data_IF_017740056147
#
_entry.id   IF_017740056147
#
_cell.length_a   1.000
_cell.length_b   1.000
_cell.length_c   1.000
_cell.angle_alpha   90.00
_cell.angle_beta   90.00
_cell.angle_gamma   90.00
#
_symmetry.space_group_name_H-M   'P 1'
#
loop_
_entity.id
_entity.type
_entity.pdbx_description
1 polymer ?
#
# COMPACT_ATOMS: atom_id res chain seq x y z
N UNK A 1 27.72 -2.56 8.50
CA UNK A 1 26.94 -2.88 9.55
C UNK A 1 26.06 -1.73 9.55
N UNK A 2 24.83 -2.00 8.61
CA UNK A 2 23.74 -0.34 8.64
C UNK A 2 23.54 -0.36 10.12
N UNK A 3 23.42 0.63 10.69
CA UNK A 3 22.42 0.65 11.93
C UNK A 3 21.41 1.02 11.27
N UNK A 4 20.18 0.22 11.97
CA UNK A 4 19.34 0.26 12.10
C UNK A 4 18.45 0.89 12.98
N UNK A 5 17.23 2.00 12.34
CA UNK A 5 16.94 3.15 13.28
C UNK A 5 16.31 2.02 14.48
N UNK A 6 16.35 2.06 15.58
CA UNK A 6 15.47 1.44 16.11
C UNK A 6 13.75 1.22 15.96
N UNK A 7 12.91 0.66 16.47
CA UNK A 7 11.31 0.47 16.04
C UNK A 7 11.31 1.80 16.82
N UNK A 8 11.42 2.74 17.98
CA UNK A 8 10.84 4.01 18.49
C UNK A 8 10.97 4.88 17.44
N UNK A 9 12.04 5.06 16.76
CA UNK A 9 12.01 6.21 15.64
C UNK A 9 11.23 5.31 14.56
N UNK A 10 11.03 4.44 13.90
CA UNK A 10 10.66 4.35 13.25
C UNK A 10 8.51 4.72 13.00
N UNK A 11 8.48 4.53 14.81
CA UNK A 11 7.07 5.07 15.42
C UNK A 11 6.64 6.67 15.21
N UNK A 12 7.85 7.16 15.46
CA UNK A 12 8.14 8.65 15.62
C UNK A 12 7.54 8.93 14.28
N UNK A 13 8.48 8.34 12.93
CA UNK A 13 8.34 8.54 11.72
C UNK A 13 6.96 8.16 11.50
N UNK A 14 6.42 7.14 11.43
CA UNK A 14 5.06 6.81 11.34
C UNK A 14 4.24 7.71 11.85
N UNK A 15 3.92 8.70 12.97
CA UNK A 15 3.72 9.75 13.72
C UNK A 15 3.78 11.17 12.87
N UNK A 16 4.66 11.43 12.12
CA UNK A 16 5.35 12.58 11.90
C UNK A 16 5.74 13.65 12.74
N UNK A 17 6.40 12.96 13.73
CA UNK A 17 7.33 13.37 15.11
C UNK A 17 8.32 12.87 14.99
N UNK A 18 9.25 13.00 13.99
CA UNK A 18 10.76 12.96 13.89
C UNK A 18 11.12 14.60 13.22
N UNK A 19 12.25 14.76 14.11
CA UNK A 19 13.01 15.99 13.22
C UNK A 19 13.68 15.37 12.04
N UNK A 20 13.85 16.82 10.85
CA UNK A 20 14.45 16.65 9.79
C UNK A 20 15.71 15.42 10.20
N UNK A 21 16.41 15.47 10.78
CA UNK A 21 17.73 14.90 10.90
C UNK A 21 17.20 13.36 10.86
N UNK A 22 16.14 13.00 12.02
CA UNK A 22 16.08 11.12 12.03
C UNK A 22 15.54 11.40 10.62
N UNK A 23 14.36 12.43 9.58
CA UNK A 23 13.91 12.11 9.18
C UNK A 23 14.81 11.45 7.49
N UNK A 24 15.72 12.46 7.32
CA UNK A 24 16.91 12.14 6.43
C UNK A 24 17.47 10.50 6.54
N UNK A 25 17.52 10.38 7.92
CA UNK A 25 18.52 8.93 8.50
C UNK A 25 17.16 7.98 7.86
N UNK A 26 16.20 8.10 8.06
CA UNK A 26 15.23 6.65 7.96
C UNK A 26 14.77 6.52 6.57
N UNK A 27 15.08 7.58 6.05
CA UNK A 27 15.04 7.54 4.51
C UNK A 27 15.84 7.16 3.70
N UNK A 28 17.20 7.41 4.18
CA UNK A 28 18.41 6.87 3.34
C UNK A 28 18.36 5.71 3.72
N UNK A 29 18.00 5.09 5.29
CA UNK A 29 17.42 3.59 5.53
C UNK A 29 16.47 3.03 4.70
N UNK A 30 15.60 3.28 4.41
CA UNK A 30 14.57 3.04 3.76
C UNK A 30 15.03 2.84 2.35
N UNK A 31 15.71 3.58 1.60
CA UNK A 31 16.84 3.16 0.11
C UNK A 31 17.20 2.29 0.01
N UNK A 32 18.16 2.36 1.33
CA UNK A 32 19.05 1.28 1.40
C UNK A 32 18.91 -0.06 0.88
N UNK A 33 17.42 -0.42 1.39
CA UNK A 33 17.31 -1.87 1.61
C UNK A 33 15.50 -2.10 1.22
N UNK A 34 15.34 -2.53 0.32
CA UNK A 34 14.06 -2.73 0.08
C UNK A 34 12.76 -3.61 1.33
N UNK A 35 13.58 -4.43 1.91
CA UNK A 35 13.04 -5.34 3.07
C UNK A 35 12.55 -4.12 4.39
N UNK A 36 13.30 -3.30 4.49
CA UNK A 36 13.33 -1.92 5.34
C UNK A 36 12.08 -1.14 5.17
N UNK A 37 11.87 -0.98 3.70
CA UNK A 37 10.57 -0.40 3.06
C UNK A 37 9.40 -1.64 3.67
N UNK A 38 9.61 -2.89 3.56
CA UNK A 38 8.60 -3.48 4.12
C UNK A 38 8.09 -3.81 5.70
N UNK A 39 9.58 -3.54 6.44
CA UNK A 39 9.23 -3.41 8.00
C UNK A 39 8.18 -2.27 8.49
N UNK A 40 9.10 -0.65 7.83
CA UNK A 40 7.76 0.44 7.87
C UNK A 40 6.73 0.24 7.44
N UNK A 41 6.15 -0.08 6.14
CA UNK A 41 4.92 -0.51 5.94
C UNK A 41 4.26 -1.28 7.03
N UNK A 42 4.86 -2.53 7.65
CA UNK A 42 3.66 -2.64 8.48
C UNK A 42 3.47 -1.32 10.19
N UNK A 43 4.64 -1.05 10.14
CA UNK A 43 4.27 -0.20 11.68
C UNK A 43 3.44 1.06 10.80
N UNK A 44 3.55 1.54 9.39
CA UNK A 44 2.21 1.98 9.08
C UNK A 44 0.82 1.68 9.34
N UNK A 45 0.94 0.28 8.78
CA UNK A 45 -0.81 -0.09 8.81
C UNK A 45 -0.99 -0.53 10.14
N UNK A 46 -0.29 -0.75 11.34
CA UNK A 46 -0.90 -0.71 12.84
C UNK A 46 -0.63 0.70 13.17
N UNK A 47 -0.32 1.78 12.65
CA UNK A 47 -0.64 3.56 13.29
C UNK A 47 -1.75 3.84 12.74
N UNK A 48 -1.79 3.55 11.31
CA UNK A 48 -3.75 3.61 11.32
C UNK A 48 -4.87 2.75 11.80
N UNK A 49 -4.67 1.42 12.18
CA UNK A 49 -5.37 0.82 12.52
C UNK A 49 -5.80 1.47 13.95
N UNK A 50 -4.45 1.93 14.51
CA UNK A 50 -5.00 2.37 15.79
C UNK A 50 -5.20 3.14 16.40
N UNK A 51 -5.17 4.53 14.89
CA UNK A 51 -5.67 5.68 15.17
C UNK A 51 -7.07 5.74 14.63
N UNK A 52 -7.78 4.72 13.86
CA UNK A 52 -9.24 4.35 13.47
C UNK A 52 -9.80 3.78 14.69
N UNK A 53 -9.55 3.36 16.17
CA UNK A 53 -9.95 2.71 16.64
C UNK A 53 -10.66 3.65 17.94
N UNK A 54 -9.99 4.61 17.88
CA UNK A 54 -10.33 5.92 18.90
C UNK A 54 -11.53 6.42 18.44
N UNK A 55 -12.36 6.24 17.55
CA UNK A 55 -13.58 6.95 16.68
C UNK A 55 -14.54 5.77 17.01
N UNK A 56 -14.71 4.27 17.04
CA UNK A 56 -15.73 3.48 16.99
C UNK A 56 -15.07 2.79 18.46
N UNK A 57 -16.29 2.42 19.16
CA UNK A 57 -16.57 1.10 19.99
C UNK A 57 -16.87 0.07 19.63
N UNK A 58 -16.30 -1.19 19.55
CA UNK A 58 -16.79 -2.40 19.01
C UNK A 58 -16.58 -3.48 17.85
N UNK A 59 -15.95 -3.80 17.23
CA UNK A 59 -16.02 -5.09 17.30
C UNK A 59 -14.51 -5.64 17.00
N UNK A 60 -13.87 -6.61 17.05
CA UNK A 60 -12.77 -7.70 17.00
C UNK A 60 -12.89 -8.17 15.69
N UNK A 61 -12.90 -7.89 14.76
CA UNK A 61 -12.56 -8.52 13.30
C UNK A 61 -11.55 -8.05 12.52
N UNK A 62 -10.67 -9.22 12.57
CA UNK A 62 -9.29 -9.40 12.03
C UNK A 62 -9.61 -8.87 10.51
N UNK A 63 -8.77 -7.86 9.99
CA UNK A 63 -9.02 -7.83 7.92
C UNK A 63 -7.75 -8.74 8.00
N UNK A 64 -8.44 -10.03 7.04
CA UNK A 64 -7.87 -10.87 6.31
C UNK A 64 -7.09 -10.27 5.13
N UNK A 65 -6.08 -11.08 4.78
CA UNK A 65 -5.10 -11.10 3.88
C UNK A 65 -5.64 -11.35 2.65
N UNK A 66 -6.86 -10.61 2.19
CA UNK A 66 -7.94 -10.99 0.69
C UNK A 66 -7.67 -9.81 -0.04
N UNK A 67 -6.99 -8.50 0.29
CA UNK A 67 -7.30 -7.47 -0.83
C UNK A 67 -6.41 -7.55 -1.66
N UNK A 68 -4.73 -8.19 -2.00
CA UNK A 68 -4.06 -8.17 -2.92
C UNK A 68 -4.73 -9.28 -3.98
N UNK A 69 -4.73 -10.40 -3.30
CA UNK A 69 -5.89 -11.11 -4.46
C UNK A 69 -6.88 -10.34 -5.22
N UNK A 70 -8.13 -9.59 -4.28
CA UNK A 70 -9.07 -9.34 -5.02
C UNK A 70 -9.07 -8.15 -5.96
N UNK A 71 -7.99 -7.65 -5.29
CA UNK A 71 -7.14 -6.22 -6.58
C UNK A 71 -6.42 -6.63 -7.50
N UNK A 72 -5.85 -7.38 -7.73
CA UNK A 72 -5.69 -8.47 -8.96
C UNK A 72 -6.82 -9.04 -9.74
N UNK A 73 -7.63 -9.57 -9.36
CA UNK A 73 -8.91 -9.81 -10.35
C UNK A 73 -9.59 -8.99 -10.37
N UNK A 74 -9.71 -8.00 -9.92
CA UNK A 74 -10.48 -6.68 -10.40
C UNK A 74 -9.76 -6.18 -11.42
N UNK A 75 -8.27 -5.53 -11.90
CA UNK A 75 -7.51 -5.20 -12.20
C UNK A 75 -7.91 -6.18 -13.47
N UNK A 76 -7.23 -7.64 -13.41
CA UNK A 76 -7.94 -8.67 -14.39
C UNK A 76 -8.60 -8.37 -15.13
N UNK A 77 -10.37 -8.33 -14.61
CA UNK A 77 -11.30 -8.20 -15.07
C UNK A 77 -11.69 -7.08 -15.60
N UNK A 78 -10.50 -5.67 -15.47
CA UNK A 78 -10.69 -4.29 -16.02
C UNK A 78 -10.40 -4.42 -17.85
N UNK A 79 -8.92 -5.02 -17.08
CA UNK A 79 -8.09 -5.04 -18.54
C UNK A 79 -9.11 -6.35 -19.65
N UNK A 80 -9.50 -7.28 -19.20
CA UNK A 80 -10.83 -8.17 -20.19
C UNK A 80 -11.97 -7.45 -20.99
N UNK A 81 -12.00 -6.54 -20.44
CA UNK A 81 -13.52 -5.63 -20.60
C UNK A 81 -13.06 -4.60 -21.51
N UNK A 82 -11.38 -3.51 -21.30
CA UNK A 82 -11.13 -2.62 -22.17
C UNK A 82 -10.75 -3.80 -23.71
N UNK A 83 -10.32 -4.78 -23.90
CA UNK A 83 -9.92 -5.73 -24.80
C UNK A 83 -11.11 -5.87 -25.27
N UNK A 84 -11.95 -6.12 -25.15
CA UNK A 84 -13.33 -6.50 -25.71
C UNK A 84 -14.31 -5.24 -26.48
N UNK A 85 -13.72 -4.07 -25.32
CA UNK A 85 -14.26 -2.53 -26.41
C UNK A 85 -13.74 -2.50 -27.45
N UNK A 86 -12.46 -2.68 -27.12
CA UNK A 86 -10.95 -2.59 -28.44
C UNK A 86 -11.52 -3.54 -29.85
N UNK A 87 -12.03 -4.67 -29.31
CA UNK A 87 -12.61 -5.55 -30.31
C UNK A 87 -13.84 -5.30 -31.14
N UNK A 88 -14.74 -4.68 -30.09
CA UNK A 88 -15.84 -4.35 -30.75
C UNK A 88 -16.01 -2.97 -31.61
N UNK A 89 -15.33 -2.17 -31.11
CA UNK A 89 -14.96 -0.99 -31.80
C UNK A 89 -14.25 -1.22 -33.15
N UNK A 90 -13.46 -2.06 -33.19
CA UNK A 90 -12.80 -1.99 -34.54
C UNK A 90 -13.62 -3.59 -35.43
N UNK A 91 -14.15 -4.52 -34.81
CA UNK A 91 -15.94 -4.97 -35.22
C UNK A 91 -16.89 -4.35 -35.99
N UNK A 92 -17.11 -3.07 -35.29
CA UNK A 92 -18.04 -2.09 -36.00
C UNK A 92 -17.51 -1.09 -37.07
N UNK A 93 -16.37 -1.15 -36.84
CA UNK A 93 -15.52 -0.43 -38.00
C UNK A 93 -15.51 -1.62 -39.60
N UNK A 94 -14.92 -2.44 -39.30
CA UNK A 94 -14.69 -3.60 -40.13
C UNK A 94 -16.55 -4.01 -40.93
N UNK A 95 -17.44 -3.83 -39.97
CA UNK A 95 -18.93 -4.47 -40.40
C UNK A 95 -19.38 -2.99 -40.97
N UNK A 96 -18.81 -1.81 -41.16
CA UNK A 96 -19.62 -0.10 -41.07
C UNK A 96 -19.44 -0.31 -42.73
N UNK A 97 -18.68 -0.78 -43.36
CA UNK A 97 -18.63 -1.23 -45.02
C UNK A 97 -19.26 -1.90 -45.81
#
# INVERSE_FOLDING_TARGET
MAIEPGEELLWKYAKSQCTEAEKVYIEAWLVADPENFKKFQRIQLYTNAMSQNETNPTNPEQPQDEGKSSYQNYLMAIIILLIVFVLLGIFAILNSK
#
